data_IF_302305285868
#
_entry.id   IF_302305285868
#
_cell.length_a   1.000
_cell.length_b   1.000
_cell.length_c   1.000
_cell.angle_alpha   90.00
_cell.angle_beta   90.00
_cell.angle_gamma   90.00
#
_symmetry.space_group_name_H-M   'P 1'
#
loop_
_entity.id
_entity.type
_entity.pdbx_description
1 polymer ?
#
# COMPACT_ATOMS: atom_id res chain seq x y z
N UNK A 1 -8.24 71.37 17.98
CA UNK A 1 -9.03 69.99 17.57
C UNK A 1 -8.40 69.79 16.67
N UNK A 2 -7.75 68.42 16.55
CA UNK A 2 -6.86 67.72 16.00
C UNK A 2 -8.62 65.96 15.76
N UNK A 3 -9.01 66.25 14.67
CA UNK A 3 -10.17 64.96 14.79
C UNK A 3 -8.91 63.76 14.01
N UNK A 4 -8.64 62.40 15.04
CA UNK A 4 -8.26 61.52 14.59
C UNK A 4 -8.91 60.30 13.89
N UNK A 5 -8.33 60.38 12.44
CA UNK A 5 -8.87 59.17 11.21
C UNK A 5 -9.33 57.79 11.77
N UNK A 6 -9.90 56.98 12.55
CA UNK A 6 -10.22 55.73 12.66
C UNK A 6 -9.47 55.23 11.26
N UNK A 7 -8.19 54.25 11.51
CA UNK A 7 -7.79 53.34 10.49
C UNK A 7 -8.75 51.75 10.49
N UNK A 8 -8.87 51.15 9.32
CA UNK A 8 -9.77 50.19 9.23
C UNK A 8 -8.75 48.99 9.63
N UNK A 9 -9.08 48.39 10.94
CA UNK A 9 -8.98 46.63 10.93
C UNK A 9 -9.20 46.06 9.92
N UNK A 10 -8.09 45.43 9.77
CA UNK A 10 -8.13 44.20 7.96
C UNK A 10 -7.58 43.36 9.18
N UNK A 11 -9.24 42.97 9.44
CA UNK A 11 -9.52 41.31 9.82
C UNK A 11 -8.06 40.70 8.85
N UNK A 12 -7.35 39.87 9.58
CA UNK A 12 -6.10 38.53 8.99
C UNK A 12 -7.67 37.62 8.98
N UNK A 13 -8.13 37.47 8.15
CA UNK A 13 -8.41 35.86 7.73
C UNK A 13 -7.18 35.26 7.50
N UNK A 14 -7.28 34.51 8.47
CA UNK A 14 -6.66 33.28 8.34
C UNK A 14 -7.08 32.51 7.36
N UNK A 15 -6.56 32.42 6.05
CA UNK A 15 -7.10 31.48 5.16
C UNK A 15 -6.54 29.92 5.81
N UNK A 16 -7.31 29.42 6.13
CA UNK A 16 -7.27 27.96 6.35
C UNK A 16 -6.67 27.22 5.23
N UNK A 17 -5.39 26.57 5.14
CA UNK A 17 -4.69 25.98 4.26
C UNK A 17 -5.53 24.65 3.71
N UNK A 18 -5.99 24.58 2.09
CA UNK A 18 -6.96 23.79 1.59
C UNK A 18 -6.95 22.42 2.74
N UNK A 19 -8.01 21.66 2.72
CA UNK A 19 -8.47 20.62 3.04
C UNK A 19 -7.40 19.47 2.50
N UNK A 20 -7.03 19.65 1.61
CA UNK A 20 -6.36 18.27 0.63
C UNK A 20 -5.00 18.24 1.24
N UNK A 21 -3.88 19.45 1.87
CA UNK A 21 -2.71 19.12 2.76
C UNK A 21 -2.86 18.98 4.05
N UNK A 22 -4.05 18.58 4.50
CA UNK A 22 -4.10 18.19 6.06
C UNK A 22 -3.40 17.24 6.59
N UNK A 23 -2.85 16.49 5.59
CA UNK A 23 -2.02 15.14 5.54
C UNK A 23 -0.22 15.59 5.89
N UNK A 24 -0.31 16.59 5.62
CA UNK A 24 1.43 17.35 5.68
C UNK A 24 1.90 17.76 6.80
N UNK A 25 2.75 16.93 7.32
CA UNK A 25 3.50 17.64 8.89
C UNK A 25 4.16 19.60 8.56
N UNK A 26 2.79 20.46 9.35
CA UNK A 26 3.40 21.84 9.31
C UNK A 26 4.46 22.60 9.96
N UNK A 27 4.97 21.10 10.65
CA UNK A 27 6.45 21.81 11.58
C UNK A 27 8.06 21.77 9.68
N UNK A 28 7.32 21.19 8.91
CA UNK A 28 8.47 20.40 7.98
C UNK A 28 7.41 21.40 6.62
N UNK A 29 6.42 21.75 6.76
CA UNK A 29 5.52 22.26 5.18
C UNK A 29 5.06 23.47 5.85
N UNK A 30 5.75 24.87 5.76
CA UNK A 30 5.55 25.84 6.35
C UNK A 30 4.27 26.49 5.79
N UNK A 31 3.09 27.28 6.21
CA UNK A 31 2.25 28.61 5.34
C UNK A 31 2.77 28.76 4.40
N UNK A 32 4.31 29.42 4.05
CA UNK A 32 5.02 29.79 2.59
C UNK A 32 5.27 28.83 1.68
N UNK A 33 5.83 27.61 2.32
CA UNK A 33 6.01 26.58 1.62
C UNK A 33 4.76 25.74 0.61
N UNK A 34 3.56 25.75 1.53
CA UNK A 34 1.90 25.47 1.07
C UNK A 34 1.78 25.99 -0.18
N UNK A 35 1.82 27.50 -0.18
CA UNK A 35 1.71 28.61 -1.09
C UNK A 35 2.06 28.42 -1.91
N UNK A 36 3.82 28.22 -1.76
CA UNK A 36 4.70 27.81 -3.05
C UNK A 36 4.22 26.94 -3.62
N UNK A 37 4.05 25.33 -3.01
CA UNK A 37 3.07 24.23 -3.94
C UNK A 37 2.32 24.51 -4.76
N UNK A 38 1.14 25.32 -4.10
CA UNK A 38 -0.17 25.54 -5.28
C UNK A 38 0.33 26.63 -6.06
N UNK A 39 1.33 27.76 -5.80
CA UNK A 39 1.50 28.78 -6.94
C UNK A 39 2.02 28.20 -7.83
N UNK A 40 3.03 27.34 -7.35
CA UNK A 40 4.37 27.36 -7.97
C UNK A 40 5.88 27.95 -7.43
N UNK A 41 7.23 27.14 -7.42
CA UNK A 41 8.17 27.43 -7.48
C UNK A 41 8.78 28.75 -8.16
N UNK A 42 9.70 29.43 -8.01
CA UNK A 42 10.70 30.22 -8.69
C UNK A 42 11.65 29.46 -9.40
N UNK A 43 11.21 28.84 -10.80
CA UNK A 43 12.81 28.16 -11.64
C UNK A 43 11.35 26.77 -11.90
N UNK A 44 10.54 26.59 -11.40
CA UNK A 44 9.66 25.55 -11.27
C UNK A 44 10.17 24.27 -11.02
N UNK A 45 11.81 24.44 -9.89
CA UNK A 45 12.09 23.48 -9.29
C UNK A 45 12.44 24.34 -7.71
N UNK A 46 12.54 22.71 -6.87
CA UNK A 46 13.05 22.75 -5.47
C UNK A 46 14.46 23.09 -5.30
N UNK A 47 14.87 23.98 -4.44
CA UNK A 47 15.89 23.96 -4.47
C UNK A 47 17.26 24.10 -2.87
N UNK A 48 16.03 23.95 -2.43
CA UNK A 48 16.57 23.93 -0.83
C UNK A 48 15.95 23.23 -0.20
N UNK A 49 15.98 21.72 0.25
CA UNK A 49 15.13 20.99 0.90
C UNK A 49 16.03 19.91 2.03
N UNK A 50 17.11 19.55 1.82
CA UNK A 50 18.09 19.13 2.57
C UNK A 50 18.40 20.35 3.89
N UNK A 51 18.34 21.33 3.86
CA UNK A 51 17.92 21.70 5.19
C UNK A 51 17.00 21.13 5.66
N UNK A 52 15.49 21.10 5.32
CA UNK A 52 14.79 20.35 6.33
C UNK A 52 14.73 18.93 6.75
N UNK A 53 15.52 17.95 5.69
CA UNK A 53 15.77 16.87 6.33
C UNK A 53 16.05 16.36 7.87
N UNK A 54 17.55 17.65 7.71
CA UNK A 54 18.21 17.09 9.36
C UNK A 54 17.53 18.40 10.00
N UNK A 55 16.63 18.65 10.18
CA UNK A 55 16.20 19.53 11.34
C UNK A 55 15.50 18.58 12.52
N UNK A 56 16.58 18.43 13.93
CA UNK A 56 15.72 17.56 14.85
C UNK A 56 14.08 17.57 14.89
N UNK A 57 13.50 18.28 14.57
CA UNK A 57 11.82 18.32 14.76
C UNK A 57 11.24 17.12 13.71
N UNK A 58 12.52 17.34 12.23
CA UNK A 58 12.24 16.60 11.28
C UNK A 58 12.46 14.82 11.52
N UNK A 59 13.29 14.64 11.87
CA UNK A 59 14.13 13.62 12.11
C UNK A 59 13.46 12.85 13.67
N UNK A 60 13.22 14.08 14.66
CA UNK A 60 11.93 13.17 15.59
C UNK A 60 10.66 12.70 14.99
N UNK A 61 10.37 13.82 14.68
CA UNK A 61 8.85 12.97 13.58
C UNK A 61 9.12 11.67 12.88
N UNK A 62 10.16 11.40 12.09
CA UNK A 62 10.53 10.53 11.33
C UNK A 62 10.34 9.01 12.18
N UNK A 63 11.86 9.52 13.48
CA UNK A 63 11.97 8.24 14.10
C UNK A 63 10.42 7.64 14.66
N UNK A 64 9.43 8.15 15.44
CA UNK A 64 8.29 8.12 15.86
C UNK A 64 7.66 7.45 14.86
N UNK A 65 7.45 7.59 13.31
CA UNK A 65 6.80 6.52 12.69
C UNK A 65 7.76 5.39 12.51
N UNK A 66 9.13 5.37 12.67
CA UNK A 66 9.89 4.07 12.36
C UNK A 66 9.49 3.12 13.48
N UNK A 67 9.58 3.86 14.62
CA UNK A 67 9.34 2.75 15.91
C UNK A 67 7.94 2.33 15.86
N UNK A 68 6.66 2.98 15.58
CA UNK A 68 5.65 3.42 15.02
C UNK A 68 5.57 1.82 14.79
N UNK A 69 5.87 2.06 13.34
CA UNK A 69 5.75 0.89 12.41
C UNK A 69 6.73 -0.28 12.48
N UNK A 70 7.30 -0.38 13.45
CA UNK A 70 8.62 -1.49 14.08
C UNK A 70 9.41 -2.41 12.92
N UNK A 71 9.38 -3.42 13.02
CA UNK A 71 10.46 -4.27 12.23
C UNK A 71 11.76 -4.53 12.40
N UNK A 72 12.18 -5.53 11.80
CA UNK A 72 13.45 -6.50 11.90
C UNK A 72 14.91 -5.21 12.04
N UNK A 73 16.36 -5.43 12.32
CA UNK A 73 16.98 -4.92 12.20
C UNK A 73 17.53 -5.25 10.91
N UNK A 74 18.39 -4.35 10.35
CA UNK A 74 19.43 -4.51 9.37
C UNK A 74 20.54 -4.52 9.43
N UNK A 75 21.60 -4.40 8.54
CA UNK A 75 22.82 -5.08 9.03
C UNK A 75 23.76 -5.10 9.88
N UNK A 76 22.98 -4.03 10.15
CA UNK A 76 24.10 -3.79 11.35
C UNK A 76 23.13 -4.55 12.53
N UNK A 77 22.37 -4.68 12.92
CA UNK A 77 21.60 -5.83 13.60
C UNK A 77 21.44 -4.53 14.64
N UNK A 78 20.82 -3.55 14.74
CA UNK A 78 20.62 -2.42 15.45
C UNK A 78 19.13 -2.80 15.43
N UNK A 79 18.71 -3.06 16.64
CA UNK A 79 16.90 -3.06 16.37
C UNK A 79 15.92 -2.15 17.36
N UNK A 80 14.91 -1.77 16.98
CA UNK A 80 14.05 -0.33 17.15
C UNK A 80 14.30 -0.23 18.88
N UNK A 81 14.43 -1.12 19.90
CA UNK A 81 14.60 -1.20 20.73
C UNK A 81 16.06 -0.83 21.23
N UNK A 82 16.91 -0.93 20.77
CA UNK A 82 18.44 -0.62 21.01
C UNK A 82 18.56 0.48 20.49
N UNK A 83 18.09 0.98 19.13
CA UNK A 83 18.14 2.89 19.14
C UNK A 83 17.53 3.65 19.88
N UNK A 84 16.27 3.16 20.47
CA UNK A 84 14.93 3.78 21.01
C UNK A 84 16.09 4.26 22.96
N UNK A 85 16.84 2.88 23.27
CA UNK A 85 17.33 3.06 24.44
C UNK A 85 18.50 4.81 24.79
N UNK A 86 18.96 5.54 23.43
CA UNK A 86 20.02 6.14 22.81
C UNK A 86 19.25 7.02 21.82
N UNK A 87 17.78 7.18 22.00
CA UNK A 87 17.53 7.51 20.33
C UNK A 87 17.96 9.40 20.62
N UNK A 88 17.94 10.18 21.74
CA UNK A 88 18.42 11.14 21.24
C UNK A 88 19.84 11.68 20.68
N UNK A 89 20.77 11.15 21.37
CA UNK A 89 22.39 10.82 20.84
C UNK A 89 22.59 10.83 19.52
N UNK A 90 21.68 9.61 19.22
CA UNK A 90 21.84 8.86 17.85
C UNK A 90 20.84 9.67 16.73
N UNK A 91 19.94 10.27 17.30
CA UNK A 91 19.05 11.64 16.30
C UNK A 91 20.17 12.73 16.36
N UNK A 92 21.18 13.31 17.18
CA UNK A 92 21.55 14.38 17.09
C UNK A 92 22.85 14.14 16.03
N UNK A 93 23.31 12.75 16.48
CA UNK A 93 24.80 12.39 15.51
C UNK A 93 23.91 12.34 13.83
N UNK A 94 22.81 11.70 13.96
CA UNK A 94 22.46 11.35 12.54
C UNK A 94 22.22 12.98 11.85
N UNK A 95 21.55 14.15 12.39
CA UNK A 95 21.35 15.04 12.14
C UNK A 95 22.68 15.90 11.46
N UNK A 96 23.90 15.75 12.42
CA UNK A 96 25.13 16.03 11.98
C UNK A 96 25.84 15.79 10.87
N UNK A 97 25.48 14.10 10.62
CA UNK A 97 26.40 14.07 9.61
C UNK A 97 25.58 14.00 8.37
N UNK A 98 24.37 14.45 8.19
CA UNK A 98 23.31 14.72 7.60
C UNK A 98 24.04 16.13 6.83
N UNK A 99 23.91 17.12 8.42
CA UNK A 99 24.27 18.81 7.72
C UNK A 99 25.88 18.97 7.34
N UNK A 100 26.42 18.02 7.59
CA UNK A 100 27.87 18.03 7.87
C UNK A 100 28.13 17.30 6.11
N UNK A 101 27.42 16.87 5.69
CA UNK A 101 27.33 15.61 4.34
C UNK A 101 28.67 14.86 4.45
N UNK A 102 28.44 13.93 5.27
CA UNK A 102 28.80 12.73 5.97
C UNK A 102 28.33 11.23 6.34
N UNK A 103 26.84 11.82 6.21
CA UNK A 103 25.83 10.43 6.61
C UNK A 103 26.67 9.63 5.07
N UNK A 104 26.28 8.49 4.81
CA UNK A 104 26.41 7.33 4.28
C UNK A 104 25.33 6.09 4.26
N UNK A 105 24.55 6.06 3.81
CA UNK A 105 23.49 4.86 3.41
C UNK A 105 24.17 3.20 4.01
N UNK A 106 23.72 2.49 4.61
CA UNK A 106 24.56 1.21 4.69
C UNK A 106 23.92 -0.02 3.86
N UNK A 107 24.72 -1.21 3.37
CA UNK A 107 24.12 -1.94 2.54
C UNK A 107 22.72 -2.29 3.23
N UNK A 108 21.67 -2.79 2.43
CA UNK A 108 20.72 -3.63 2.41
C UNK A 108 20.30 -4.79 2.72
N UNK A 109 20.14 -5.75 4.05
CA UNK A 109 19.92 -7.17 4.61
C UNK A 109 18.88 -7.30 3.53
N UNK A 110 18.62 -8.10 2.52
CA UNK A 110 17.92 -8.64 2.22
C UNK A 110 17.66 -10.08 2.98
N UNK A 111 16.13 -10.34 2.93
CA UNK A 111 15.68 -11.85 2.98
C UNK A 111 14.85 -12.07 2.22
N UNK A 112 13.80 -13.42 2.09
CA UNK A 112 13.27 -14.34 1.24
C UNK A 112 12.04 -14.24 2.26
N UNK A 113 11.14 -13.61 1.71
CA UNK A 113 9.52 -13.75 2.45
C UNK A 113 9.02 -15.02 1.97
N UNK A 114 8.50 -15.88 2.12
CA UNK A 114 7.67 -17.02 1.50
C UNK A 114 6.12 -16.38 0.78
N UNK A 115 6.25 -16.66 -0.22
CA UNK A 115 4.94 -16.75 -0.81
C UNK A 115 4.38 -17.97 -1.06
N UNK A 116 2.60 -17.77 -1.47
CA UNK A 116 1.83 -19.01 -1.37
C UNK A 116 2.49 -20.02 -2.63
N UNK A 117 2.29 -20.94 -2.73
CA UNK A 117 2.64 -22.18 -3.77
C UNK A 117 4.44 -22.26 -3.30
N UNK A 118 5.10 -22.08 -2.64
CA UNK A 118 7.06 -22.46 -2.76
C UNK A 118 7.60 -21.18 -3.46
N UNK A 119 6.80 -20.27 -3.48
CA UNK A 119 7.89 -19.42 -4.11
C UNK A 119 8.16 -17.80 -3.09
N UNK A 120 9.51 -17.37 -3.25
CA UNK A 120 9.81 -16.42 -2.47
C UNK A 120 9.47 -15.01 -2.85
N UNK A 121 9.32 -14.68 -2.25
CA UNK A 121 9.58 -12.73 -2.39
C UNK A 121 10.61 -11.77 -2.21
N UNK A 122 11.45 -11.39 -2.47
CA UNK A 122 13.05 -10.63 -1.55
C UNK A 122 12.58 -9.63 -0.77
N UNK A 123 13.19 -9.14 -0.17
CA UNK A 123 12.97 -8.04 1.13
C UNK A 123 13.54 -7.08 1.47
N UNK A 124 14.16 -5.93 0.87
CA UNK A 124 15.10 -5.50 1.60
C UNK A 124 14.85 -5.03 2.64
N UNK A 125 15.89 -5.04 4.03
CA UNK A 125 15.21 -4.55 5.14
C UNK A 125 17.15 -3.61 5.48
N UNK A 126 16.54 -2.05 5.20
CA UNK A 126 17.57 -1.13 5.44
C UNK A 126 17.75 -0.95 7.02
N UNK A 127 18.93 0.18 7.68
CA UNK A 127 18.92 0.03 8.25
C UNK A 127 17.86 0.65 9.65
N UNK A 128 17.83 1.11 10.60
CA UNK A 128 17.25 1.81 11.83
C UNK A 128 17.65 3.30 11.27
N UNK A 129 18.54 3.48 10.95
CA UNK A 129 18.86 4.70 10.62
C UNK A 129 18.93 5.27 9.09
N UNK A 130 19.16 4.33 8.37
CA UNK A 130 18.58 4.66 7.14
C UNK A 130 17.07 4.76 6.84
N UNK A 131 16.17 4.05 7.60
CA UNK A 131 14.63 4.26 7.99
C UNK A 131 14.22 5.75 8.24
N UNK A 132 15.04 5.90 9.11
CA UNK A 132 14.58 7.03 9.45
C UNK A 132 14.70 8.67 8.86
N UNK A 133 16.42 8.48 8.06
CA UNK A 133 16.92 9.62 7.06
C UNK A 133 15.84 9.24 5.82
N UNK A 134 15.20 7.97 5.57
CA UNK A 134 14.21 8.08 4.46
C UNK A 134 13.07 8.34 4.52
N UNK A 135 12.51 8.36 6.13
CA UNK A 135 11.14 8.80 6.09
C UNK A 135 11.24 10.21 6.11
N UNK A 136 12.50 10.97 7.04
CA UNK A 136 12.59 12.31 6.42
C UNK A 136 12.60 12.56 5.32
N UNK A 137 13.27 11.94 4.17
CA UNK A 137 12.93 12.90 2.80
C UNK A 137 12.06 12.63 3.00
N UNK A 138 11.14 11.81 2.57
CA UNK A 138 10.17 11.04 2.17
C UNK A 138 8.80 12.54 2.37
N UNK A 139 9.08 12.41 3.81
CA UNK A 139 8.24 14.15 4.54
C UNK A 139 8.33 15.12 4.04
N UNK A 140 9.62 14.92 3.43
CA UNK A 140 9.69 16.36 2.71
C UNK A 140 9.58 16.71 1.22
N UNK A 141 9.93 15.47 0.40
CA UNK A 141 9.13 15.42 -1.03
C UNK A 141 8.09 14.93 -1.72
N UNK A 142 7.31 14.23 -0.49
CA UNK A 142 6.42 13.72 -0.57
C UNK A 142 4.97 14.57 -1.14
N UNK A 143 4.90 15.78 -0.37
CA UNK A 143 4.09 16.83 -1.19
C UNK A 143 4.38 17.19 -2.44
N UNK A 144 5.71 17.45 -2.72
CA UNK A 144 6.19 18.09 -4.05
C UNK A 144 5.24 17.31 -5.06
N UNK A 145 5.30 15.67 -4.89
CA UNK A 145 5.12 14.94 -5.99
C UNK A 145 3.90 14.30 -6.09
N UNK A 146 3.59 14.68 -4.97
CA UNK A 146 1.54 14.46 -4.64
C UNK A 146 0.89 14.99 -5.32
N UNK A 147 1.08 16.48 -5.39
CA UNK A 147 0.46 17.72 -6.28
C UNK A 147 0.30 16.81 -7.77
N UNK A 148 1.16 16.54 -8.28
CA UNK A 148 1.61 16.22 -10.01
C UNK A 148 0.90 14.68 -9.87
N UNK A 149 0.79 13.95 -8.88
CA UNK A 149 -0.06 12.53 -9.20
C UNK A 149 -1.90 12.66 -9.37
N UNK A 150 -2.50 12.23 -10.43
CA UNK A 150 -3.26 12.50 -11.22
C UNK A 150 -4.00 11.68 -10.01
N UNK A 151 -5.65 11.72 -9.75
CA UNK A 151 -6.51 10.94 -9.42
C UNK A 151 -6.55 9.56 -9.17
N UNK A 152 -6.47 8.83 -11.01
CA UNK A 152 -6.41 7.69 -10.81
C UNK A 152 -5.80 6.69 -10.46
N UNK A 153 -4.48 7.75 -9.58
CA UNK A 153 -3.38 6.53 -9.01
C UNK A 153 -3.58 6.60 -7.27
N UNK A 154 -3.97 5.41 -7.00
CA UNK A 154 -4.16 4.89 -5.27
C UNK A 154 -3.00 4.44 -4.55
N UNK A 155 -2.15 3.43 -5.09
CA UNK A 155 -1.49 2.92 -4.15
C UNK A 155 -0.50 3.89 -3.13
N UNK A 156 0.15 3.27 -2.33
CA UNK A 156 0.75 4.37 -1.48
C UNK A 156 0.77 5.83 -1.38
N UNK A 157 -0.34 6.15 -1.62
CA UNK A 157 -0.20 7.55 -1.54
C UNK A 157 -1.04 8.03 -0.54
N UNK A 158 -1.54 9.61 0.23
CA UNK A 158 -1.84 10.26 1.68
C UNK A 158 -3.23 10.63 1.28
N UNK A 159 -4.25 9.66 2.35
CA UNK A 159 -6.00 9.61 1.73
C UNK A 159 -5.66 8.84 0.95
N UNK A 160 -5.70 8.31 0.49
CA UNK A 160 -6.20 6.87 -0.76
C UNK A 160 -5.70 5.22 -0.15
N UNK A 161 -6.51 4.86 -0.52
CA UNK A 161 -6.39 3.23 -0.64
C UNK A 161 -7.09 2.50 -1.37
N UNK A 162 -6.87 1.05 -1.16
CA UNK A 162 -7.77 -0.27 -1.97
C UNK A 162 -8.77 0.18 -2.30
N UNK A 163 -9.68 0.58 -1.17
CA UNK A 163 -11.32 0.87 -1.29
C UNK A 163 -11.81 1.84 -2.35
N UNK A 164 -10.93 3.24 -2.38
CA UNK A 164 -11.10 4.05 -3.39
C UNK A 164 -11.02 3.75 -4.57
N UNK A 165 -9.99 3.04 -4.87
CA UNK A 165 -9.45 2.28 -6.22
C UNK A 165 -10.59 1.75 -6.63
N UNK A 166 -11.29 0.44 -5.98
CA UNK A 166 -12.25 -0.65 -6.14
C UNK A 166 -13.43 0.48 -6.66
N UNK A 167 -13.76 1.64 -5.82
CA UNK A 167 -15.02 2.33 -5.94
C UNK A 167 -15.18 2.75 -7.06
N UNK A 168 -13.62 3.48 -7.91
CA UNK A 168 -13.32 3.80 -9.26
C UNK A 168 -14.13 2.86 -10.19
N UNK A 169 -13.31 1.59 -9.57
CA UNK A 169 -13.37 0.76 -10.78
C UNK A 169 -15.05 0.47 -10.76
N UNK A 170 -15.83 0.07 -9.95
CA UNK A 170 -17.47 0.19 -9.91
C UNK A 170 -17.91 1.21 -10.64
N UNK A 171 -17.57 2.40 -10.56
CA UNK A 171 -18.44 3.28 -11.45
C UNK A 171 -18.21 3.56 -12.79
N UNK A 172 -17.13 2.95 -13.08
CA UNK A 172 -16.53 2.76 -14.72
C UNK A 172 -17.38 1.71 -14.95
N UNK A 173 -17.76 0.28 -14.37
CA UNK A 173 -18.11 -1.02 -14.91
C UNK A 173 -19.88 -0.12 -14.90
N UNK A 174 -20.67 0.28 -13.70
CA UNK A 174 -21.28 0.96 -13.59
C UNK A 174 -22.01 1.78 -15.25
N UNK A 175 -20.83 2.82 -15.32
CA UNK A 175 -21.11 3.81 -16.95
C UNK A 175 -21.15 2.96 -18.39
N UNK A 176 -20.74 1.53 -18.07
CA UNK A 176 -20.78 0.49 -19.28
C UNK A 176 -19.58 0.20 -19.56
N UNK A 177 -18.05 0.50 -18.81
CA UNK A 177 -16.70 0.09 -19.56
C UNK A 177 -16.62 -1.20 -19.02
N UNK A 178 -17.28 -2.37 -19.59
CA UNK A 178 -17.01 -3.53 -19.43
C UNK A 178 -15.63 -4.46 -20.15
N UNK A 179 -15.22 -3.83 -20.79
CA UNK A 179 -14.04 -4.80 -21.77
C UNK A 179 -12.92 -3.81 -21.00
N UNK A 180 -11.58 -4.80 -20.04
CA UNK A 180 -10.63 -4.37 -19.62
C UNK A 180 -9.69 -4.99 -20.12
N UNK A 181 -8.54 -4.01 -20.02
CA UNK A 181 -7.02 -4.76 -20.12
C UNK A 181 -6.68 -4.55 -18.54
N UNK A 182 -6.27 -6.12 -18.21
CA UNK A 182 -5.76 -6.34 -16.84
C UNK A 182 -4.12 -6.40 -17.31
N UNK A 183 -3.10 -5.52 -16.79
CA UNK A 183 -1.91 -5.46 -17.33
C UNK A 183 -1.30 -5.55 -15.64
N UNK A 184 0.09 -6.09 -15.29
CA UNK A 184 0.73 -7.00 -14.37
C UNK A 184 2.36 -6.63 -14.88
N UNK A 185 2.72 -5.60 -14.50
CA UNK A 185 4.82 -5.75 -14.61
C UNK A 185 5.32 -6.96 -14.59
N UNK A 186 6.20 -7.24 -15.04
CA UNK A 186 7.27 -8.10 -14.28
C UNK A 186 8.14 -7.46 -13.51
N UNK A 187 8.33 -7.66 -12.29
CA UNK A 187 9.50 -7.53 -10.94
C UNK A 187 10.02 -5.88 -11.17
N UNK A 188 8.68 -5.44 -11.13
CA UNK A 188 8.62 -3.54 -11.30
C UNK A 188 9.50 -2.98 -10.81
N UNK A 189 9.65 -3.48 -9.68
CA UNK A 189 10.02 -3.19 -8.14
C UNK A 189 12.05 -3.04 -8.63
N UNK A 190 12.19 -4.03 -9.51
CA UNK A 190 13.52 -4.67 -10.06
C UNK A 190 13.98 -4.19 -11.54
N UNK A 191 13.23 -3.47 -11.83
CA UNK A 191 13.31 -2.71 -13.46
C UNK A 191 13.83 -1.20 -13.75
N UNK A 192 13.39 -0.36 -12.40
CA UNK A 192 13.27 0.91 -12.14
C UNK A 192 14.23 1.27 -12.84
N UNK A 193 14.60 2.00 -14.49
CA UNK A 193 15.70 2.44 -14.51
C UNK A 193 16.09 3.56 -13.65
N UNK A 194 17.55 3.57 -13.13
CA UNK A 194 17.74 4.38 -12.34
C UNK A 194 18.62 5.73 -13.02
N UNK A 195 18.82 5.80 -14.55
CA UNK A 195 19.15 7.02 -14.86
C UNK A 195 17.60 7.92 -15.34
N UNK A 196 16.55 7.27 -15.27
CA UNK A 196 15.03 7.30 -16.20
C UNK A 196 13.81 8.43 -14.91
N UNK A 197 14.81 7.57 -13.80
CA UNK A 197 14.12 7.79 -12.06
C UNK A 197 14.82 9.01 -11.41
N UNK A 198 16.01 9.06 -11.84
CA UNK A 198 16.86 10.35 -11.39
C UNK A 198 16.35 11.65 -12.44
N UNK A 199 16.52 11.36 -13.67
CA UNK A 199 15.55 13.10 -14.19
C UNK A 199 14.50 13.46 -14.03
N UNK A 200 13.50 12.27 -13.44
CA UNK A 200 12.27 12.30 -13.23
C UNK A 200 12.24 13.18 -11.87
N UNK A 201 13.02 12.86 -11.14
CA UNK A 201 12.87 13.90 -9.90
C UNK A 201 13.55 15.19 -10.09
N UNK A 202 14.34 15.07 -11.31
CA UNK A 202 15.04 16.54 -11.44
C UNK A 202 14.36 17.36 -12.06
N UNK A 203 13.22 16.99 -12.82
CA UNK A 203 12.25 17.87 -13.54
C UNK A 203 11.86 18.61 -12.03
N UNK A 204 11.44 18.48 -10.73
CA UNK A 204 10.96 19.23 -9.71
C UNK A 204 11.83 19.25 -8.49
N UNK A 205 13.20 18.98 -8.28
CA UNK A 205 14.04 19.22 -7.85
C UNK A 205 15.68 19.18 -8.11
N UNK A 206 15.74 20.80 -7.55
CA UNK A 206 17.44 20.99 -7.77
C UNK A 206 18.49 20.60 -7.03
N UNK A 207 18.10 20.21 -5.64
CA UNK A 207 18.62 20.16 -4.57
C UNK A 207 19.78 19.35 -4.65
N UNK A 208 20.86 19.72 -4.92
CA UNK A 208 22.25 18.67 -5.68
C UNK A 208 22.44 17.84 -4.29
N UNK A 209 21.80 17.96 -2.67
CA UNK A 209 22.78 17.56 -1.54
C UNK A 209 21.67 16.21 -1.72
N UNK A 210 20.32 16.91 -2.20
CA UNK A 210 19.06 15.69 -2.05
C UNK A 210 19.42 14.72 -2.90
N UNK A 211 19.44 15.21 -4.14
CA UNK A 211 19.69 14.49 -5.39
C UNK A 211 21.03 13.18 -4.95
N UNK A 212 21.88 13.35 -4.64
CA UNK A 212 23.25 12.72 -4.10
C UNK A 212 22.49 11.67 -3.26
N UNK A 213 21.59 12.29 -2.10
CA UNK A 213 21.30 10.99 -1.18
C UNK A 213 20.37 10.39 -1.88
N UNK A 214 19.35 10.55 -2.52
CA UNK A 214 18.43 9.66 -3.29
C UNK A 214 19.44 8.64 -3.91
N UNK A 215 20.42 9.05 -4.98
CA UNK A 215 21.26 8.17 -5.94
C UNK A 215 21.97 7.30 -5.04
N UNK A 216 22.41 7.74 -3.88
CA UNK A 216 23.40 6.69 -2.93
C UNK A 216 22.21 5.45 -2.86
N UNK A 217 21.22 5.74 -2.02
CA UNK A 217 20.11 4.60 -2.15
C UNK A 217 19.97 3.69 -2.79
N UNK A 218 19.51 4.71 -4.47
CA UNK A 218 19.27 3.30 -5.38
C UNK A 218 20.58 2.88 -5.85
N UNK A 219 21.73 3.03 -5.48
CA UNK A 219 22.91 2.13 -6.00
C UNK A 219 23.67 1.50 -4.45
N UNK A 220 22.44 1.66 -3.16
CA UNK A 220 23.37 0.55 -2.13
C UNK A 220 23.04 -0.41 -2.81
N UNK A 221 24.65 -1.10 -1.79
CA UNK A 221 24.62 -2.38 -2.05
C UNK A 221 23.57 -3.18 -0.89
N UNK A 222 23.24 -4.22 -2.00
CA UNK A 222 22.27 -5.85 -1.21
C UNK A 222 23.33 -6.80 -0.50
N UNK A 223 22.75 -7.17 0.42
CA UNK A 223 23.72 -8.49 1.22
C UNK A 223 22.41 -9.23 1.53
N UNK A 224 23.02 -10.73 1.24
CA UNK A 224 22.31 -11.73 1.54
C UNK A 224 23.26 -12.54 1.88
N UNK A 225 23.27 -13.07 3.19
CA UNK A 225 24.48 -13.92 3.77
C UNK A 225 25.67 -13.78 3.38
N UNK A 226 26.75 -14.48 2.83
CA UNK A 226 27.69 -13.84 2.58
C UNK A 226 27.84 -13.04 1.23
N UNK A 227 26.60 -13.05 0.31
CA UNK A 227 26.87 -12.33 -1.24
C UNK A 227 26.32 -11.04 -1.10
N UNK A 228 27.28 -10.44 -1.55
CA UNK A 228 26.82 -8.68 -1.57
C UNK A 228 27.20 -8.40 -3.05
N UNK A 229 26.18 -7.33 -3.85
CA UNK A 229 26.37 -6.24 -5.17
C UNK A 229 25.59 -5.26 -4.76
N UNK A 230 25.47 -4.69 -5.90
CA UNK A 230 25.26 -3.27 -6.04
C UNK A 230 24.60 -3.35 -7.54
N UNK A 231 22.93 -2.80 -7.21
CA UNK A 231 22.36 -3.23 -8.33
C UNK A 231 22.11 -2.16 -8.80
N UNK A 232 22.17 -1.95 -10.63
CA UNK A 232 22.67 -1.30 -11.59
C UNK A 232 21.14 -0.73 -11.98
N UNK A 233 20.03 -1.15 -11.70
CA UNK A 233 18.64 -0.92 -11.50
C UNK A 233 18.19 -1.45 -10.24
N UNK A 234 16.37 -1.09 -10.18
CA UNK A 234 15.60 -1.46 -9.53
C UNK A 234 15.84 -0.10 -7.84
N UNK A 235 14.94 -0.49 -7.45
CA UNK A 235 14.60 0.23 -5.95
C UNK A 235 14.04 -0.89 -5.09
N UNK A 236 15.19 -0.74 -3.66
CA UNK A 236 14.76 -1.98 -2.56
C UNK A 236 13.62 -2.36 -2.26
N UNK A 237 12.75 -3.21 -2.79
CA UNK A 237 11.69 -3.65 -1.95
C UNK A 237 11.52 -3.52 -0.60
N UNK A 238 11.07 -2.98 -0.08
CA UNK A 238 10.91 -2.67 1.67
C UNK A 238 11.37 -1.38 2.26
N UNK A 239 12.25 -0.85 0.94
CA UNK A 239 12.89 0.84 1.73
C UNK A 239 11.66 1.44 1.88
N UNK A 240 11.74 2.63 2.85
CA UNK A 240 10.58 3.31 2.92
C UNK A 240 10.58 4.51 1.68
N UNK A 241 11.75 4.71 0.95
CA UNK A 241 11.29 5.66 -0.32
C UNK A 241 10.64 5.04 -1.57
N UNK A 242 11.13 4.17 -1.97
CA UNK A 242 10.58 3.28 -2.73
C UNK A 242 9.31 3.09 -3.58
N UNK A 243 8.06 3.07 -2.45
CA UNK A 243 6.94 3.44 -2.88
C UNK A 243 6.68 4.45 -4.05
N UNK A 244 7.36 5.78 -3.11
CA UNK A 244 6.99 7.46 -3.76
C UNK A 244 7.49 7.33 -4.77
N UNK A 245 8.89 6.75 -5.34
CA UNK A 245 9.91 6.87 -6.38
C UNK A 245 9.26 5.47 -7.15
N UNK A 246 8.52 4.42 -6.91
CA UNK A 246 8.12 3.62 -7.62
C UNK A 246 6.55 4.39 -8.40
N UNK A 247 5.98 4.94 -7.74
CA UNK A 247 4.71 6.35 -8.11
C UNK A 247 5.55 6.71 -9.06
N UNK A 248 6.29 7.64 -9.07
CA UNK A 248 7.08 9.25 -9.92
C UNK A 248 7.66 8.44 -11.05
N UNK A 249 7.73 6.76 -10.95
CA UNK A 249 8.50 6.29 -12.06
C UNK A 249 7.25 5.69 -12.95
N UNK A 250 6.20 5.69 -12.81
CA UNK A 250 4.59 5.30 -13.50
C UNK A 250 4.02 6.47 -13.74
N UNK A 251 4.36 7.47 -12.84
CA UNK A 251 3.31 8.96 -13.11
C UNK A 251 3.18 9.52 -14.77
N UNK A 252 4.35 9.36 -15.61
CA UNK A 252 3.92 9.42 -16.85
C UNK A 252 3.00 8.59 -18.12
N UNK A 253 2.75 7.35 -17.03
CA UNK A 253 2.36 6.83 -17.91
C UNK A 253 0.94 6.58 -17.80
N UNK A 254 -0.04 7.24 -16.01
CA UNK A 254 -0.99 7.88 -16.28
C UNK A 254 -1.55 8.79 -16.76
N UNK A 255 0.21 9.87 -17.59
CA UNK A 255 -0.93 11.22 -17.62
C UNK A 255 -0.97 10.36 -19.18
N UNK A 256 -0.25 10.15 -19.94
CA UNK A 256 -0.36 9.20 -20.75
C UNK A 256 -1.83 8.42 -21.25
N UNK A 257 -2.04 7.76 -20.60
CA UNK A 257 -3.67 6.97 -20.37
C UNK A 257 -4.54 8.18 -20.20
N UNK A 258 -4.87 9.28 -19.59
CA UNK A 258 -5.26 10.13 -19.44
C UNK A 258 -5.60 11.06 -20.57
N UNK A 259 -4.31 11.52 -21.37
CA UNK A 259 -4.17 12.50 -22.25
C UNK A 259 -4.99 11.87 -23.23
N UNK A 260 -4.73 10.33 -23.53
CA UNK A 260 -5.49 9.38 -24.42
C UNK A 260 -6.93 9.46 -24.24
N UNK A 261 -7.66 9.50 -22.92
CA UNK A 261 -9.34 9.37 -22.42
C UNK A 261 -9.68 7.88 -22.48
N UNK A 262 -8.53 7.35 -21.76
CA UNK A 262 -8.60 6.08 -21.16
C UNK A 262 -9.05 5.58 -19.95
N UNK A 263 -9.85 5.45 -19.31
CA UNK A 263 -10.15 5.44 -17.57
C UNK A 263 -9.23 4.12 -16.96
N UNK A 264 -8.22 4.44 -16.48
CA UNK A 264 -7.23 3.49 -16.15
C UNK A 264 -7.87 4.07 -14.35
N UNK A 265 -7.14 2.41 -13.62
CA UNK A 265 -7.29 2.57 -12.47
C UNK A 265 -5.92 2.25 -11.88
N UNK A 266 -4.69 2.21 -11.30
CA UNK A 266 -4.15 2.12 -10.64
C UNK A 266 -3.80 2.23 -9.14
N UNK A 267 -2.92 1.10 -8.73
CA UNK A 267 -2.67 0.45 -7.31
C UNK A 267 -1.23 0.11 -7.35
N UNK A 268 -0.07 1.22 -6.62
CA UNK A 268 1.49 1.00 -7.28
C UNK A 268 1.81 0.39 -8.87
N UNK A 269 2.07 -1.06 -8.77
CA UNK A 269 2.24 -1.50 -10.18
C UNK A 269 1.34 -2.63 -10.41
N UNK A 270 0.24 -2.77 -10.22
CA UNK A 270 -0.93 -3.47 -10.60
C UNK A 270 -1.82 -2.47 -11.15
N UNK A 271 -2.14 -2.70 -12.30
CA UNK A 271 -3.73 -1.45 -12.94
C UNK A 271 -4.54 -2.38 -13.55
N UNK A 272 -5.46 -1.78 -13.55
CA UNK A 272 -6.27 -1.50 -14.69
C UNK A 272 -6.92 -0.67 -15.72
N UNK A 273 -7.25 -0.60 -17.07
CA UNK A 273 -7.98 0.40 -17.80
C UNK A 273 -9.36 -0.24 -18.52
N UNK A 274 -9.88 0.02 -18.12
CA UNK A 274 -11.72 -0.13 -18.59
C UNK A 274 -12.22 1.10 -19.62
N UNK A 275 -12.55 0.34 -21.20
CA UNK A 275 -13.06 0.40 -22.21
C UNK A 275 -14.55 0.09 -22.15
N UNK A 276 -15.31 0.25 -23.42
CA UNK A 276 -16.48 0.24 -23.55
C UNK A 276 -16.57 -0.38 -24.62
N UNK A 277 -15.53 -0.83 -25.46
CA UNK A 277 -15.14 -1.98 -27.01
C UNK A 277 -14.22 -3.26 -26.18
N UNK A 278 -13.93 -4.51 -27.14
CA UNK A 278 -13.11 -5.08 -27.69
C UNK A 278 -11.94 -3.89 -28.32
N UNK A 279 -11.99 -3.25 -29.21
CA UNK A 279 -11.35 -2.87 -30.31
C UNK A 279 -10.50 -1.30 -29.08
N UNK A 280 -10.91 -0.60 -28.81
CA UNK A 280 -10.41 0.37 -27.65
C UNK A 280 -9.68 -0.47 -26.79
N UNK A 281 -9.67 -1.73 -26.02
CA UNK A 281 -8.88 -2.43 -25.06
C UNK A 281 -7.91 -2.89 -25.83
N UNK A 282 -7.70 -2.93 -26.96
CA UNK A 282 -6.67 -3.70 -27.72
C UNK A 282 -5.98 -2.60 -27.79
N UNK A 283 -6.25 -1.27 -28.46
CA UNK A 283 -5.49 0.13 -28.25
C UNK A 283 -4.80 0.23 -27.07
N UNK A 284 -5.95 0.21 -26.23
CA UNK A 284 -5.11 0.75 -24.84
C UNK A 284 -4.06 0.10 -24.38
N UNK A 285 -4.37 -1.56 -25.01
CA UNK A 285 -3.01 -2.32 -24.52
C UNK A 285 -1.89 -2.37 -25.09
N UNK A 286 -1.87 -2.09 -26.60
CA UNK A 286 -0.71 -1.71 -27.70
C UNK A 286 -0.30 -0.44 -27.02
N UNK A 287 -0.67 0.83 -26.65
CA UNK A 287 -0.56 2.22 -25.99
C UNK A 287 0.29 1.85 -24.77
N UNK A 288 -0.13 0.82 -23.63
CA UNK A 288 0.74 0.14 -23.06
C UNK A 288 2.15 -0.47 -23.56
N UNK A 289 1.93 -1.28 -24.28
CA UNK A 289 3.39 -2.11 -24.34
C UNK A 289 4.19 -1.14 -24.97
N UNK A 290 4.04 -0.17 -25.87
CA UNK A 290 5.06 0.82 -26.37
C UNK A 290 5.57 1.66 -25.16
N UNK A 291 4.66 2.26 -24.41
CA UNK A 291 5.56 2.72 -23.45
C UNK A 291 6.15 2.07 -22.11
N UNK A 292 5.93 0.76 -22.00
CA UNK A 292 6.51 -0.29 -20.67
C UNK A 292 7.79 -0.38 -21.76
N UNK A 293 7.94 -0.35 -22.63
CA UNK A 293 9.25 -0.88 -23.69
C UNK A 293 10.03 0.48 -23.25
N UNK A 294 9.64 1.64 -23.96
CA UNK A 294 10.30 2.46 -24.41
C UNK A 294 11.04 3.15 -22.81
N UNK A 295 10.28 2.76 -21.43
CA UNK A 295 10.55 2.85 -20.41
C UNK A 295 11.48 1.96 -19.60
N UNK A 296 11.93 0.87 -20.60
CA UNK A 296 12.71 -0.41 -19.98
C UNK A 296 11.85 -1.06 -18.92
N UNK A 297 10.41 -1.03 -18.98
CA UNK A 297 9.78 -2.22 -18.30
C UNK A 297 9.29 -3.10 -19.27
N UNK A 298 8.82 -4.40 -18.66
CA UNK A 298 8.12 -5.64 -18.92
C UNK A 298 6.89 -6.15 -18.76
N UNK A 299 6.29 -6.20 -19.65
CA UNK A 299 4.64 -6.87 -19.37
C UNK A 299 4.25 -7.99 -18.72
N UNK A 300 4.53 -8.78 -17.90
CA UNK A 300 3.89 -10.27 -17.73
C UNK A 300 2.94 -10.91 -18.72
N UNK A 301 3.24 -11.88 -19.40
CA UNK A 301 2.51 -12.33 -20.77
C UNK A 301 1.73 -13.34 -20.20
N UNK A 302 1.93 -13.96 -18.66
CA UNK A 302 0.84 -15.11 -18.42
C UNK A 302 -0.52 -14.32 -17.66
N UNK A 303 -0.16 -12.86 -17.86
CA UNK A 303 -0.77 -12.07 -16.62
C UNK A 303 -1.59 -11.00 -17.21
N UNK A 304 -0.84 -10.64 -18.06
CA UNK A 304 -1.14 -9.22 -19.07
C UNK A 304 -2.44 -10.09 -20.07
N UNK A 305 -4.03 -9.01 -19.92
CA UNK A 305 -5.37 -10.12 -20.86
C UNK A 305 -6.09 -9.02 -21.16
N UNK A 306 -6.83 -9.25 -22.20
CA UNK A 306 -8.09 -8.51 -22.62
C UNK A 306 -9.13 -8.92 -22.45
N UNK A 307 -10.27 -8.14 -21.52
CA UNK A 307 -11.57 -9.40 -21.54
C UNK A 307 -13.14 -8.91 -21.31
N UNK A 308 -13.74 -9.32 -21.64
CA UNK A 308 -15.06 -8.32 -21.18
C UNK A 308 -15.45 -9.76 -20.14
N UNK A 309 -15.71 -8.36 -18.89
CA UNK A 309 -15.85 -8.84 -17.66
C UNK A 309 -17.46 -8.62 -17.38
N UNK A 310 -17.85 -8.80 -17.96
CA UNK A 310 -20.05 -9.33 -18.51
C UNK A 310 -19.59 -11.14 -18.83
N UNK A 311 -18.86 -11.13 -19.36
CA UNK A 311 -18.84 -12.84 -19.79
C UNK A 311 -17.98 -13.39 -18.81
N UNK A 312 -18.75 -14.89 -18.87
CA UNK A 312 -17.88 -15.41 -17.84
C UNK A 312 -16.57 -16.57 -18.66
N UNK A 313 -15.77 -16.11 -17.54
CA UNK A 313 -14.40 -16.59 -17.91
C UNK A 313 -13.30 -15.46 -18.79
N UNK A 314 -14.05 -14.45 -18.57
CA UNK A 314 -13.13 -13.29 -19.40
C UNK A 314 -13.07 -12.31 -18.33
N UNK A 315 -13.35 -12.43 -16.81
CA UNK A 315 -13.22 -11.23 -15.90
C UNK A 315 -11.64 -11.28 -15.28
N UNK A 316 -11.44 -9.91 -14.72
CA UNK A 316 -10.30 -9.92 -14.37
C UNK A 316 -9.97 -9.41 -12.97
N UNK A 317 -9.12 -9.80 -12.45
CA UNK A 317 -8.57 -9.53 -10.92
C UNK A 317 -7.93 -8.70 -10.48
N UNK A 318 -8.57 -7.96 -9.75
CA UNK A 318 -7.93 -6.16 -8.73
C UNK A 318 -8.49 -6.21 -7.91
N UNK A 319 -7.20 -6.20 -6.70
CA UNK A 319 -7.05 -6.08 -5.53
C UNK A 319 -7.64 -7.19 -4.27
N UNK A 320 -7.17 -8.41 -5.25
CA UNK A 320 -7.81 -9.66 -4.02
C UNK A 320 -9.31 -9.81 -4.60
N UNK A 321 -9.87 -9.03 -5.49
CA UNK A 321 -11.38 -9.31 -5.75
C UNK A 321 -11.40 -9.61 -7.02
N UNK A 322 -12.61 -10.71 -8.16
CA UNK A 322 -12.36 -10.78 -9.04
C UNK A 322 -13.59 -10.55 -9.78
N UNK A 323 -13.64 -9.52 -10.86
CA UNK A 323 -15.18 -9.18 -11.35
C UNK A 323 -15.33 -9.96 -13.23
N UNK A 324 -16.43 -10.59 -12.64
CA UNK A 324 -16.86 -11.46 -13.99
C UNK A 324 -18.29 -11.73 -13.71
N UNK A 325 -18.91 -12.58 -15.05
CA UNK A 325 -20.08 -12.17 -15.43
C UNK A 325 -21.08 -11.23 -14.78
N UNK A 326 -20.91 -9.60 -15.02
CA UNK A 326 -21.25 -8.58 -13.95
C UNK A 326 -21.43 -8.58 -12.28
N UNK A 327 -20.79 -9.65 -11.69
CA UNK A 327 -20.27 -9.97 -10.60
C UNK A 327 -18.92 -9.40 -9.98
N UNK A 328 -19.21 -9.40 -8.56
CA UNK A 328 -17.57 -9.35 -7.74
C UNK A 328 -17.64 -10.14 -7.01
N UNK A 329 -16.51 -11.31 -7.30
CA UNK A 329 -16.23 -12.19 -6.27
C UNK A 329 -14.70 -12.13 -5.70
N UNK A 330 -14.63 -12.75 -4.27
CA UNK A 330 -13.38 -13.02 -3.50
C UNK A 330 -12.55 -14.02 -4.47
N UNK A 331 -11.29 -13.01 -4.69
CA UNK A 331 -10.55 -14.24 -5.64
C UNK A 331 -10.14 -15.62 -5.22
N UNK A 332 -9.87 -16.07 -5.38
CA UNK A 332 -9.56 -17.84 -5.10
C UNK A 332 -8.07 -17.64 -4.23
N UNK A 333 -7.40 -17.07 -4.51
CA UNK A 333 -6.30 -16.91 -3.88
C UNK A 333 -6.36 -16.45 -2.58
N UNK A 334 -7.35 -15.33 -2.46
CA UNK A 334 -7.71 -14.22 -0.76
C UNK A 334 -8.71 -15.74 -0.10
N UNK A 335 -9.90 -16.38 -1.11
CA UNK A 335 -10.43 -17.07 -0.15
C UNK A 335 -9.78 -18.78 0.56
N UNK A 336 -8.55 -18.90 -0.48
CA UNK A 336 -7.47 -20.11 0.08
C UNK A 336 -6.78 -19.54 1.64
N UNK A 337 -5.93 -18.34 1.18
CA UNK A 337 -5.29 -17.17 2.10
C UNK A 337 -6.52 -17.27 3.78
N UNK A 338 -7.46 -17.05 3.18
CA UNK A 338 -8.39 -16.76 4.98
C UNK A 338 -9.03 -18.15 5.40
N UNK A 339 -9.40 -19.17 4.14
CA UNK A 339 -9.27 -20.53 4.84
C UNK A 339 -8.14 -20.84 5.84
N UNK A 340 -6.72 -20.50 5.24
CA UNK A 340 -5.72 -21.31 6.08
C UNK A 340 -5.40 -20.83 7.15
N UNK A 341 -5.75 -19.30 7.38
CA UNK A 341 -5.52 -18.97 8.94
C UNK A 341 -6.79 -18.77 10.02
N UNK A 342 -8.03 -19.35 9.29
CA UNK A 342 -8.86 -20.06 9.89
C UNK A 342 -8.19 -21.86 10.43
N UNK A 343 -7.57 -22.45 9.68
CA UNK A 343 -7.19 -23.65 9.66
C UNK A 343 -6.00 -23.46 10.73
N UNK A 344 -4.98 -22.72 10.88
CA UNK A 344 -3.95 -22.65 11.74
C UNK A 344 -4.76 -21.68 13.31
N UNK A 345 -5.62 -20.92 13.11
CA UNK A 345 -6.10 -20.99 14.25
C UNK A 345 -6.81 -21.34 15.06
N UNK A 346 -7.80 -22.67 14.31
CA UNK A 346 -8.39 -23.77 15.04
C UNK A 346 -7.95 -25.29 14.88
N UNK A 347 -6.47 -25.28 14.92
CA UNK A 347 -5.64 -26.73 15.04
C UNK A 347 -6.11 -27.68 16.68
N UNK A 348 -6.57 -28.31 16.12
CA UNK A 348 -7.03 -29.32 17.23
C UNK A 348 -5.83 -29.89 18.14
N UNK A 349 -4.66 -28.94 18.59
CA UNK A 349 -3.91 -29.36 19.38
C UNK A 349 -3.18 -28.27 19.81
N UNK A 350 -4.04 -26.96 19.73
CA UNK A 350 -3.35 -25.78 20.64
C UNK A 350 -3.66 -25.69 21.73
N UNK A 351 -4.25 -27.10 22.27
CA UNK A 351 -4.72 -26.76 24.12
C UNK A 351 -5.18 -25.88 24.26
N UNK A 352 -6.10 -24.85 24.06
CA UNK A 352 -6.67 -23.93 24.41
C UNK A 352 -8.04 -23.43 24.09
N UNK A 353 -8.96 -23.40 25.23
CA UNK A 353 -10.60 -23.19 25.44
C UNK A 353 -11.14 -22.99 24.35
N UNK A 354 -12.42 -23.15 23.80
CA UNK A 354 -13.29 -22.40 22.45
C UNK A 354 -13.51 -20.97 22.35
N UNK A 355 -13.48 -20.60 23.56
CA UNK A 355 -13.64 -18.62 23.94
C UNK A 355 -12.45 -18.24 23.74
N UNK A 356 -11.35 -18.45 23.97
CA UNK A 356 -10.16 -18.09 23.42
C UNK A 356 -9.92 -18.24 21.87
N UNK A 357 -10.07 -19.39 21.09
CA UNK A 357 -10.54 -19.42 19.85
C UNK A 357 -11.04 -18.68 18.83
N UNK A 358 -12.51 -18.47 19.66
CA UNK A 358 -13.56 -17.28 19.14
C UNK A 358 -13.21 -15.96 19.02
N UNK A 359 -12.40 -15.20 20.82
CA UNK A 359 -11.74 -14.66 20.56
C UNK A 359 -10.29 -13.46 19.64
N UNK A 360 -9.52 -14.74 19.39
CA UNK A 360 -8.72 -15.14 18.43
C UNK A 360 -9.06 -14.94 16.82
N UNK A 361 -10.16 -15.43 16.61
CA UNK A 361 -10.84 -15.82 15.18
C UNK A 361 -11.58 -14.22 14.78
N UNK A 362 -12.30 -13.96 15.43
CA UNK A 362 -13.45 -12.96 15.55
C UNK A 362 -12.81 -11.49 14.92
N UNK A 363 -11.68 -10.74 15.34
CA UNK A 363 -11.09 -9.88 15.00
C UNK A 363 -10.76 -9.94 13.39
N UNK A 364 -10.16 -10.99 12.94
CA UNK A 364 -9.77 -11.54 12.13
C UNK A 364 -10.48 -11.95 10.68
N UNK A 365 -11.94 -11.95 11.65
CA UNK A 365 -12.98 -12.20 10.11
C UNK A 365 -13.73 -11.35 10.17
N UNK A 366 -13.36 -10.10 11.09
CA UNK A 366 -14.33 -9.14 11.18
C UNK A 366 -13.44 -8.05 9.97
N UNK A 367 -12.37 -8.16 10.27
CA UNK A 367 -11.32 -7.31 9.12
C UNK A 367 -11.57 -7.76 7.65
N UNK A 368 -11.22 -8.72 7.95
CA UNK A 368 -11.36 -9.63 6.04
C UNK A 368 -12.84 -10.12 5.46
N UNK A 369 -13.95 -9.80 6.72
CA UNK A 369 -15.39 -9.71 5.58
C UNK A 369 -15.56 -7.45 5.67
N UNK A 370 -14.72 -6.62 6.44
CA UNK A 370 -15.14 -5.45 6.39
C UNK A 370 -13.92 -5.03 5.06
N UNK A 371 -13.12 -5.37 4.80
CA UNK A 371 -12.72 -5.42 2.85
C UNK A 371 -13.26 -6.10 2.18
N UNK A 372 -13.96 -7.20 1.92
CA UNK A 372 -14.74 -8.32 1.04
C UNK A 372 -15.97 -8.02 1.10
N UNK A 373 -16.46 -7.20 2.19
CA UNK A 373 -17.58 -7.19 2.41
C UNK A 373 -18.88 -6.59 0.89
N UNK A 374 -18.02 -6.14 0.13
CA UNK A 374 -19.18 -6.05 -1.31
C UNK A 374 -18.83 -6.98 -2.54
N UNK A 375 -18.50 -8.18 -2.13
CA UNK A 375 -18.15 -9.67 -2.80
C UNK A 375 -19.57 -10.36 -2.79
N UNK A 376 -20.01 -10.94 -3.90
CA UNK A 376 -21.41 -11.39 -3.89
C UNK A 376 -21.94 -12.27 -2.72
N UNK A 377 -22.96 -12.10 -2.26
CA UNK A 377 -23.93 -12.50 -1.16
C UNK A 377 -23.13 -13.72 -1.02
N UNK A 378 -23.39 -15.16 -1.63
CA UNK A 378 -23.04 -16.37 -1.88
C UNK A 378 -21.42 -16.57 -1.57
N UNK A 379 -20.75 -15.82 -1.13
CA UNK A 379 -19.49 -16.42 -0.18
C UNK A 379 -19.72 -16.22 1.27
N UNK A 380 -20.36 -15.75 1.67
CA UNK A 380 -20.15 -15.46 2.71
C UNK A 380 -20.80 -16.94 3.86
N UNK A 381 -22.18 -17.20 3.57
CA UNK A 381 -22.67 -18.29 4.10
C UNK A 381 -21.73 -19.56 3.89
N UNK A 382 -20.95 -19.81 2.98
CA UNK A 382 -20.07 -21.45 2.89
C UNK A 382 -18.77 -20.76 3.76
N UNK A 383 -18.44 -19.98 4.07
CA UNK A 383 -17.33 -19.49 4.90
C UNK A 383 -17.45 -19.36 6.30
N UNK A 384 -18.71 -19.16 6.52
CA UNK A 384 -19.07 -19.25 8.26
C UNK A 384 -19.28 -20.70 8.41
N UNK A 385 -20.04 -21.21 7.08
CA UNK A 385 -20.15 -22.93 7.62
C UNK A 385 -18.86 -23.39 8.28
N UNK A 386 -18.12 -23.30 7.45
CA UNK A 386 -16.58 -24.03 6.92
C UNK A 386 -16.15 -23.07 8.82
N UNK A 387 -16.06 -22.66 8.83
CA UNK A 387 -15.44 -22.01 10.27
C UNK A 387 -16.35 -22.57 11.66
N UNK A 388 -17.25 -22.86 11.69
CA UNK A 388 -18.44 -23.47 12.46
C UNK A 388 -17.86 -24.73 12.32
N UNK A 389 -17.54 -25.72 11.25
CA UNK A 389 -17.32 -26.84 11.24
C UNK A 389 -16.09 -27.22 11.68
N UNK A 390 -14.73 -26.71 11.80
CA UNK A 390 -13.71 -26.16 12.37
C UNK A 390 -13.63 -26.24 14.08
N UNK A 391 -15.04 -25.27 14.54
CA UNK A 391 -14.85 -25.11 15.86
C UNK A 391 -15.79 -26.52 16.29
N UNK A 392 -16.60 -27.51 15.75
CA UNK A 392 -17.16 -28.08 16.36
C UNK A 392 -16.01 -29.26 16.29
N UNK A 393 -15.29 -29.52 15.34
CA UNK A 393 -13.71 -30.26 15.29
C UNK A 393 -12.98 -30.55 16.12
N UNK A 394 -12.72 -29.10 17.02
CA UNK A 394 -12.33 -28.60 18.18
C UNK A 394 -12.87 -29.26 19.16
N UNK A 395 -14.41 -28.72 19.47
CA UNK A 395 -14.94 -29.32 20.27
C UNK A 395 -14.93 -31.11 20.37
N UNK A 396 -15.06 -31.92 19.45
CA UNK A 396 -15.11 -33.28 19.71
C UNK A 396 -13.82 -33.86 20.19
N UNK A 397 -12.70 -32.67 19.84
CA UNK A 397 -11.70 -33.61 20.55
C UNK A 397 -11.00 -32.83 22.14
N UNK A 398 -11.81 -32.18 22.35
CA UNK A 398 -11.81 -31.87 23.79
C UNK A 398 -12.61 -32.46 24.38
N UNK A 399 -13.62 -33.11 23.79
CA UNK A 399 -14.69 -33.80 24.23
C UNK A 399 -14.31 -35.87 24.20
N UNK A 400 -12.70 -35.58 23.82
CA UNK A 400 -12.24 -36.97 23.22
C UNK A 400 -13.23 -37.63 22.17
N UNK A 401 -14.07 -37.32 21.38
CA UNK A 401 -14.48 -37.81 20.67
C UNK A 401 -14.18 -37.92 19.24
N UNK A 402 -14.25 -38.90 18.72
CA UNK A 402 -13.87 -39.11 17.03
C UNK A 402 -14.97 -38.52 15.88
N UNK A 403 -13.55 -38.16 15.25
CA UNK A 403 -14.77 -37.19 13.70
C UNK A 403 -13.99 -35.86 13.29
N UNK A 404 -14.27 -35.42 13.06
CA UNK A 404 -14.17 -34.26 12.33
C UNK A 404 -15.48 -32.77 12.36
N UNK A 405 -16.53 -33.41 12.57
CA UNK A 405 -17.57 -32.04 13.21
C UNK A 405 -18.50 -31.81 11.91
N UNK A 406 -18.63 -33.21 11.21
CA UNK A 406 -19.74 -32.90 9.65
C UNK A 406 -20.92 -33.40 9.97
N UNK A 407 -21.62 -34.45 11.47
CA UNK A 407 -22.54 -35.29 11.59
C UNK A 407 -23.74 -34.54 11.96
N UNK A 408 -24.96 -34.66 11.94
CA UNK A 408 -25.52 -34.36 12.26
C UNK A 408 -25.68 -33.65 13.81
N UNK A 409 -25.69 -34.85 14.56
CA UNK A 409 -25.55 -34.78 16.22
C UNK A 409 -24.61 -33.72 16.27
N UNK A 410 -23.77 -33.16 15.99
CA UNK A 410 -22.58 -31.82 16.31
C UNK A 410 -23.46 -30.69 15.98
N UNK A 411 -24.42 -30.89 15.05
CA UNK A 411 -25.33 -29.62 14.63
C UNK A 411 -26.09 -29.30 15.72
N UNK A 412 -27.02 -30.82 16.48
CA UNK A 412 -28.25 -30.32 16.93
C UNK A 412 -27.25 -30.34 19.04
N UNK A 413 -26.11 -30.62 19.15
CA UNK A 413 -25.33 -30.67 20.33
C UNK A 413 -24.51 -28.86 20.64
N UNK A 414 -24.02 -28.82 19.19
CA UNK A 414 -23.64 -27.07 18.82
C UNK A 414 -24.31 -26.35 17.69
N UNK A 415 -25.57 -25.83 18.07
CA UNK A 415 -26.24 -25.43 16.67
C UNK A 415 -25.23 -24.14 16.58
N UNK A 416 -26.03 -23.24 15.17
CA UNK A 416 -24.84 -22.32 15.41
C UNK A 416 -24.82 -21.15 16.23
N UNK A 417 -26.08 -20.77 16.91
CA UNK A 417 -26.45 -20.06 17.32
C UNK A 417 -25.71 -20.46 19.45
N UNK A 418 -25.04 -21.13 19.13
CA UNK A 418 -23.92 -21.71 20.68
C UNK A 418 -22.64 -20.71 20.25
N UNK A 419 -22.26 -20.55 18.70
CA UNK A 419 -21.26 -20.37 18.75
C UNK A 419 -21.38 -18.46 18.50
N UNK A 420 -22.41 -17.96 17.86
CA UNK A 420 -22.98 -16.85 17.85
C UNK A 420 -22.85 -16.33 19.57
N UNK A 421 -23.27 -16.84 20.07
CA UNK A 421 -23.86 -16.45 21.91
C UNK A 421 -22.28 -16.36 22.10
N UNK A 422 -21.34 -17.23 21.62
CA UNK A 422 -20.08 -17.22 22.51
C UNK A 422 -19.27 -15.87 22.00
N UNK A 423 -20.09 -15.07 21.26
CA UNK A 423 -18.87 -13.43 20.40
C UNK A 423 -18.76 -14.09 18.90
N UNK A 424 -19.27 -15.26 18.52
CA UNK A 424 -18.32 -15.50 17.07
C UNK A 424 -19.29 -14.41 16.30
N UNK A 425 -18.06 -13.66 15.27
CA UNK A 425 -18.53 -12.78 14.41
C UNK A 425 -19.29 -14.04 13.03
N UNK A 426 -20.58 -13.13 12.71
CA UNK A 426 -21.05 -14.32 11.15
C UNK A 426 -21.03 -12.86 10.31
N UNK A 427 -20.34 -13.21 8.95
CA UNK A 427 -20.34 -12.64 7.80
C UNK A 427 -21.56 -12.61 7.22
N UNK A 428 -22.35 -13.90 7.07
CA UNK A 428 -23.42 -13.53 6.42
C UNK A 428 -24.29 -13.20 6.86
N UNK A 429 -24.86 -13.16 8.33
CA UNK A 429 -25.56 -11.86 9.33
C UNK A 429 -25.21 -10.57 9.52
N UNK A 430 -23.90 -9.78 8.82
CA UNK A 430 -23.76 -8.93 8.82
C UNK A 430 -23.82 -8.40 7.71
N UNK A 431 -23.78 -9.25 6.74
CA UNK A 431 -24.20 -8.63 5.41
C UNK A 431 -25.91 -8.63 5.16
N UNK A 432 -26.60 -9.54 5.69
CA UNK A 432 -27.84 -9.06 5.79
C UNK A 432 -27.88 -7.86 6.05
N UNK A 433 -27.27 -7.62 7.38
CA UNK A 433 -28.08 -6.18 7.84
C UNK A 433 -27.46 -5.16 7.03
N UNK A 434 -26.30 -5.08 6.38
CA UNK A 434 -25.60 -4.16 6.07
C UNK A 434 -26.60 -4.07 4.50
N UNK A 435 -27.18 -5.15 3.86
CA UNK A 435 -27.98 -4.74 2.59
C UNK A 435 -29.62 -4.21 3.22
N UNK A 436 -29.64 -4.33 4.40
CA UNK A 436 -31.22 -3.64 4.92
C UNK A 436 -30.95 -1.80 5.46
N UNK A 437 -30.14 -1.95 5.87
CA UNK A 437 -29.74 -0.12 6.12
C UNK A 437 -29.31 0.39 4.57
N UNK A 438 -29.50 -0.24 3.38
CA UNK A 438 -29.16 0.65 1.97
C UNK A 438 -31.03 1.00 1.17
#
# INVERSE_FOLDING_TARGET
>A
MSESVPVPEKAKQTETAPSEWAWVDRAIWTERMLAALGNGVKGYKWFSLIDKVYRPSTLQAAWQQVKANKGAAGIDRQSIESFAANELVYLSELGKDLEQGKYRPQAVRRVEIPKAGGKTRPLGIPTVKDRIVQTAVKRVIEPIFEKEFLPMSYGFRPGKGCKDALREVDGYLKEGYTHVVDADLKGYFDSISHDLLTKRIEEHISDGRLLDLLASWLQQDIVKGVESWTPTAGTPQGAVISPLLANLYLHPLDVKMSELGYRMVRYADDFVILCQNAPQAQAALEEVKVWVEENGLTLHPDKTHVGDCCVEGQGFEFLGYRFEAGRRWVRDKSLKGFKDKVREKTKRTRGVSLRTIIEDLTPMIRGWYGYFKNACKSTFQPLDGFIRRRLRSVLRKQEKRPGMGHCHDDHRRWPNAYFANMGLFTMATAHQRASQSR
#
